data_IF_783794079022
#
_entry.id   IF_783794079022
#
_cell.length_a   1.000
_cell.length_b   1.000
_cell.length_c   1.000
_cell.angle_alpha   90.00
_cell.angle_beta   90.00
_cell.angle_gamma   90.00
#
_symmetry.space_group_name_H-M   'P 1'
#
loop_
_entity.id
_entity.type
_entity.pdbx_description
1 polymer ?
#
# COMPACT_ATOMS: atom_id res chain seq x y z
N UNK A 1 3.24 17.41 -2.67
CA UNK A 1 4.06 16.61 -2.15
C UNK A 1 5.32 16.82 -0.99
N UNK A 2 5.38 16.65 -0.05
CA UNK A 2 6.10 17.03 0.69
C UNK A 2 7.83 17.18 0.24
N UNK A 3 8.51 18.29 -0.26
CA UNK A 3 10.02 18.30 -0.79
C UNK A 3 10.28 18.06 0.46
N UNK A 4 10.18 17.34 1.17
CA UNK A 4 11.29 16.72 2.80
C UNK A 4 12.24 16.13 2.33
N UNK A 5 13.45 15.90 2.19
CA UNK A 5 14.43 14.91 1.45
C UNK A 5 14.38 14.10 2.50
N UNK A 6 14.06 13.66 3.91
CA UNK A 6 13.99 13.09 4.83
C UNK A 6 13.24 11.84 3.99
N UNK A 7 12.00 12.09 3.41
CA UNK A 7 11.39 11.08 2.87
C UNK A 7 11.46 10.85 1.46
N UNK A 8 12.40 10.68 1.00
CA UNK A 8 12.95 10.59 -0.39
C UNK A 8 14.06 8.90 0.13
N UNK A 9 13.95 7.95 -0.68
CA UNK A 9 14.58 6.67 -0.36
C UNK A 9 15.72 6.44 -0.82
N UNK A 10 16.00 7.40 -1.39
CA UNK A 10 17.21 7.86 -2.50
C UNK A 10 18.34 8.52 -1.70
N UNK A 11 17.93 9.67 -0.61
CA UNK A 11 18.74 10.62 0.33
C UNK A 11 19.09 9.45 1.51
N UNK A 12 20.64 9.85 1.56
CA UNK A 12 20.86 8.69 2.94
C UNK A 12 20.56 9.34 3.98
N UNK A 13 20.02 10.53 4.48
CA UNK A 13 19.18 10.76 5.82
C UNK A 13 17.70 10.02 5.74
N UNK A 14 17.21 9.34 4.81
CA UNK A 14 16.37 8.38 5.14
C UNK A 14 16.49 6.88 5.83
N UNK A 15 17.44 6.60 5.88
CA UNK A 15 18.27 5.68 7.13
C UNK A 15 18.82 5.74 8.01
N UNK A 16 19.24 7.30 7.91
CA UNK A 16 19.54 7.40 9.32
C UNK A 16 18.98 7.53 10.52
N UNK A 17 19.62 6.51 11.46
CA UNK A 17 18.30 6.18 12.67
C UNK A 17 18.73 7.55 13.88
N UNK A 18 19.24 8.26 13.81
CA UNK A 18 19.14 9.66 14.53
C UNK A 18 18.12 10.59 14.06
N UNK A 19 18.38 10.64 13.01
CA UNK A 19 17.20 11.73 11.66
C UNK A 19 16.01 11.11 12.05
N UNK A 20 15.90 9.91 11.89
CA UNK A 20 14.40 9.12 11.56
C UNK A 20 13.88 9.57 13.07
N UNK A 21 14.89 9.27 14.39
CA UNK A 21 14.30 9.37 16.25
C UNK A 21 13.71 10.72 15.82
N UNK A 22 14.65 11.87 15.82
CA UNK A 22 14.30 12.96 15.72
C UNK A 22 12.69 13.15 15.10
N UNK A 23 12.61 12.82 13.84
CA UNK A 23 11.63 13.33 13.25
C UNK A 23 10.07 12.42 13.96
N UNK A 24 10.33 11.04 14.32
CA UNK A 24 9.53 10.41 15.17
C UNK A 24 9.03 11.44 16.31
N UNK A 25 9.84 11.72 16.89
CA UNK A 25 9.73 12.13 18.35
C UNK A 25 8.98 13.58 17.90
N UNK A 26 9.69 14.52 17.21
CA UNK A 26 8.40 15.78 16.32
C UNK A 26 7.07 15.32 16.19
N UNK A 27 6.91 14.69 15.28
CA UNK A 27 5.84 13.98 14.88
C UNK A 27 4.53 13.72 16.21
N UNK A 28 5.54 13.05 17.19
CA UNK A 28 4.70 12.05 18.01
C UNK A 28 4.02 12.92 18.65
N UNK A 29 5.17 13.96 19.23
CA UNK A 29 4.81 14.65 20.03
C UNK A 29 3.86 15.75 19.68
N UNK A 30 3.33 16.03 18.44
CA UNK A 30 2.22 17.04 17.83
C UNK A 30 0.82 16.11 17.57
N UNK A 31 1.14 14.80 17.52
CA UNK A 31 -0.09 13.83 17.20
C UNK A 31 -0.43 13.89 18.35
N UNK A 32 0.17 13.49 19.78
CA UNK A 32 0.06 13.55 21.14
C UNK A 32 -0.76 14.47 21.80
N UNK A 33 -0.95 15.99 21.10
CA UNK A 33 -1.16 16.76 21.94
C UNK A 33 -3.33 17.15 21.05
N UNK A 34 -2.86 16.28 19.56
CA UNK A 34 -4.29 16.58 18.70
C UNK A 34 -4.95 15.18 19.03
N UNK A 35 -4.68 14.34 19.55
CA UNK A 35 -5.41 13.09 19.33
C UNK A 35 -6.00 12.76 18.33
N UNK A 36 -6.53 13.85 17.21
CA UNK A 36 -7.67 13.47 16.24
C UNK A 36 -7.71 12.13 15.69
N UNK A 37 -6.50 11.70 15.29
CA UNK A 37 -6.46 10.28 14.53
C UNK A 37 -6.58 8.87 15.61
N UNK A 38 -7.05 9.00 16.81
CA UNK A 38 -7.18 7.74 18.10
C UNK A 38 -8.01 6.77 17.62
N UNK A 39 -9.09 7.08 16.25
CA UNK A 39 -9.77 5.94 16.15
C UNK A 39 -9.67 5.45 14.69
N UNK A 40 -8.38 5.54 13.95
CA UNK A 40 -8.61 5.29 12.33
C UNK A 40 -7.79 3.82 12.46
N UNK A 41 -6.62 4.14 13.16
CA UNK A 41 -5.95 2.48 13.03
C UNK A 41 -5.29 2.08 14.82
N UNK A 42 -4.71 1.28 14.56
CA UNK A 42 -3.81 0.66 15.86
C UNK A 42 -2.85 1.33 16.04
N UNK A 43 -1.87 2.15 15.04
CA UNK A 43 -0.60 2.97 15.24
C UNK A 43 -1.09 4.37 16.96
N UNK A 44 -2.72 4.72 16.62
CA UNK A 44 -2.41 5.65 17.01
C UNK A 44 -2.68 5.81 18.64
N UNK A 45 -3.95 4.54 18.92
CA UNK A 45 -3.70 4.30 20.34
C UNK A 45 -2.55 3.56 21.25
N UNK A 46 -1.43 2.94 20.23
CA UNK A 46 -0.67 1.99 20.74
C UNK A 46 0.78 3.43 21.24
N UNK A 47 0.64 4.77 20.13
CA UNK A 47 1.33 5.70 20.42
C UNK A 47 0.99 6.48 21.39
N UNK A 48 -0.23 6.74 21.92
CA UNK A 48 -0.90 7.60 22.84
C UNK A 48 -0.98 6.46 24.36
N UNK A 49 -0.98 5.21 24.06
CA UNK A 49 -0.80 4.83 25.41
C UNK A 49 0.63 4.58 25.93
N UNK A 50 1.83 4.57 24.70
CA UNK A 50 3.42 4.74 24.95
C UNK A 50 3.59 5.91 25.86
N UNK A 51 2.57 6.93 24.95
CA UNK A 51 2.74 8.71 26.06
C UNK A 51 2.64 8.38 26.82
N UNK A 52 1.39 8.26 27.30
CA UNK A 52 0.76 8.54 28.62
C UNK A 52 1.64 7.84 29.74
N UNK A 53 1.67 6.54 29.08
CA UNK A 53 2.88 5.67 30.35
C UNK A 53 3.68 6.25 30.68
N UNK A 54 4.89 6.94 29.77
CA UNK A 54 6.21 7.37 30.00
C UNK A 54 6.59 8.62 29.58
N UNK A 55 5.95 9.56 28.75
CA UNK A 55 6.19 11.15 28.30
C UNK A 55 5.11 11.85 29.28
N UNK A 56 4.42 11.41 29.73
CA UNK A 56 3.22 12.84 31.18
C UNK A 56 3.84 12.07 32.28
N UNK A 57 4.35 13.04 32.91
CA UNK A 57 4.84 13.08 34.38
C UNK A 57 3.17 13.04 35.27
N UNK A 58 2.87 14.48 34.62
CA UNK A 58 1.79 15.58 35.03
C UNK A 58 0.84 16.00 34.30
N UNK A 59 -0.64 15.84 34.98
CA UNK A 59 -2.08 15.98 34.07
C UNK A 59 -1.62 17.27 32.85
N UNK A 60 -0.62 18.28 33.23
CA UNK A 60 -0.90 19.41 32.52
C UNK A 60 0.86 19.69 32.06
N UNK A 61 1.93 18.21 32.36
CA UNK A 61 3.00 18.30 31.74
C UNK A 61 3.46 18.54 30.19
N UNK A 62 4.57 19.37 29.40
CA UNK A 62 4.70 19.04 28.54
C UNK A 62 5.32 17.70 27.93
N UNK A 63 4.64 17.00 26.64
CA UNK A 63 4.56 15.46 26.33
C UNK A 63 6.05 15.75 25.58
N UNK A 64 7.27 14.86 26.43
CA UNK A 64 8.63 14.35 26.49
C UNK A 64 8.87 13.06 25.61
N UNK A 65 8.72 13.40 24.20
CA UNK A 65 8.46 11.87 23.12
C UNK A 65 9.90 11.22 23.19
N UNK A 66 11.07 12.05 23.70
CA UNK A 66 12.20 11.41 23.88
C UNK A 66 12.27 10.08 25.05
N UNK A 67 11.18 9.95 25.39
CA UNK A 67 10.93 9.25 26.78
C UNK A 67 10.88 7.49 26.25
N UNK A 68 10.24 7.82 24.82
CA UNK A 68 9.70 6.67 24.27
C UNK A 68 10.39 5.57 23.74
N UNK A 69 10.50 4.38 23.84
CA UNK A 69 10.93 3.39 23.79
C UNK A 69 11.36 2.89 22.77
N UNK A 70 12.55 2.16 22.28
CA UNK A 70 12.23 2.12 20.66
C UNK A 70 10.92 0.69 19.84
N UNK A 71 11.17 -0.08 21.19
CA UNK A 71 10.10 -0.97 21.30
C UNK A 71 8.90 -0.62 20.57
N UNK A 72 8.28 0.69 21.46
CA UNK A 72 7.08 1.54 21.39
C UNK A 72 6.90 1.90 19.91
N UNK A 73 7.75 2.59 19.61
CA UNK A 73 7.53 3.24 18.22
C UNK A 73 7.45 2.26 16.94
N UNK A 74 8.71 0.81 16.93
CA UNK A 74 8.73 0.16 16.11
C UNK A 74 7.06 -0.92 15.96
N UNK A 75 6.27 -0.83 17.14
CA UNK A 75 4.90 -1.16 17.32
C UNK A 75 3.80 -0.28 16.55
N UNK A 76 4.20 1.08 16.82
CA UNK A 76 3.56 2.30 16.42
C UNK A 76 3.86 2.01 14.80
N UNK A 77 5.38 1.85 13.98
CA UNK A 77 5.08 1.36 12.76
C UNK A 77 4.88 0.15 11.62
N UNK A 78 4.84 -0.61 13.28
CA UNK A 78 3.93 -2.07 12.26
C UNK A 78 2.80 -2.16 12.31
N UNK A 79 1.66 -1.15 13.16
CA UNK A 79 0.43 -1.40 12.97
C UNK A 79 0.05 -0.41 12.09
N UNK A 80 1.08 0.50 11.27
CA UNK A 80 0.60 1.05 10.11
C UNK A 80 0.12 0.69 8.92
N UNK A 81 -1.04 0.79 8.39
CA UNK A 81 -2.01 0.38 7.04
C UNK A 81 -1.50 0.82 6.46
N UNK A 82 -0.90 2.27 6.01
CA UNK A 82 -0.31 3.09 4.88
C UNK A 82 -1.28 3.47 4.18
N UNK A 83 -3.01 3.50 4.97
CA UNK A 83 -4.08 3.73 4.35
C UNK A 83 -4.44 4.99 3.87
N UNK A 84 -3.34 6.02 4.93
CA UNK A 84 -3.39 7.46 4.64
C UNK A 84 -4.57 8.42 5.18
N UNK A 85 -5.76 7.91 5.76
CA UNK A 85 -6.69 8.35 6.86
C UNK A 85 -6.33 9.64 7.25
N UNK A 86 -5.40 9.62 7.78
CA UNK A 86 -4.99 10.58 8.90
C UNK A 86 -4.28 11.36 8.63
N UNK A 87 -3.23 11.36 7.28
CA UNK A 87 -3.44 12.44 6.42
C UNK A 87 -4.40 13.25 5.70
N UNK A 88 -5.23 12.67 5.39
CA UNK A 88 -6.60 13.18 4.30
C UNK A 88 -7.16 14.13 5.74
N UNK A 89 -7.10 13.88 6.71
CA UNK A 89 -7.98 14.43 7.58
C UNK A 89 -7.03 15.43 8.46
N UNK A 90 -5.55 15.14 8.22
CA UNK A 90 -4.76 15.86 9.17
C UNK A 90 -4.83 17.80 8.89
N UNK A 91 -5.22 18.58 9.63
CA UNK A 91 -4.83 19.84 9.08
C UNK A 91 -3.35 20.45 8.89
N UNK A 92 -2.46 20.17 9.61
CA UNK A 92 -0.99 20.34 9.79
C UNK A 92 -0.14 19.47 8.52
N UNK A 93 -0.94 18.86 7.36
CA UNK A 93 -0.05 18.58 6.61
C UNK A 93 1.10 19.49 5.84
N UNK A 94 1.88 18.46 4.81
CA UNK A 94 2.91 19.47 4.20
C UNK A 94 2.23 20.36 3.01
N UNK A 95 1.90 21.53 3.40
CA UNK A 95 1.23 22.79 2.07
C UNK A 95 -0.02 23.53 2.66
N UNK A 96 -0.16 22.51 4.16
CA UNK A 96 -1.67 23.01 4.89
C UNK A 96 -0.49 23.88 6.00
N UNK A 97 0.14 23.66 6.61
CA UNK A 97 0.39 23.92 7.74
C UNK A 97 2.29 24.04 8.24
N UNK A 98 3.00 24.93 8.46
CA UNK A 98 4.19 24.71 8.89
C UNK A 98 4.76 23.69 9.88
N UNK A 99 3.99 22.92 9.88
CA UNK A 99 4.46 21.63 10.92
C UNK A 99 4.89 20.16 9.95
N UNK A 100 3.91 20.43 9.02
CA UNK A 100 4.34 19.72 7.75
C UNK A 100 4.35 17.95 8.02
N UNK A 101 2.99 17.72 8.71
CA UNK A 101 2.99 16.10 9.34
C UNK A 101 2.47 15.06 8.22
N UNK A 102 3.35 14.17 8.17
CA UNK A 102 3.19 13.49 7.39
C UNK A 102 3.85 12.16 7.96
N UNK A 103 2.96 11.51 8.36
CA UNK A 103 2.77 10.37 9.45
C UNK A 103 2.94 8.96 8.98
N UNK A 104 1.95 8.98 7.81
CA UNK A 104 2.21 7.19 6.74
C UNK A 104 3.55 7.59 6.05
N UNK A 105 4.30 8.88 5.71
CA UNK A 105 5.69 8.63 5.27
C UNK A 105 6.23 8.45 6.16
N UNK A 106 6.42 8.52 7.35
CA UNK A 106 7.17 8.72 8.37
C UNK A 106 6.93 6.68 8.66
N UNK A 107 6.06 6.83 9.12
CA UNK A 107 5.95 5.10 8.89
C UNK A 107 6.33 4.06 8.06
N UNK A 108 6.23 4.56 6.82
CA UNK A 108 6.44 4.02 5.55
C UNK A 108 8.69 3.91 5.87
N UNK A 109 9.11 5.24 6.59
CA UNK A 109 10.60 5.48 6.73
C UNK A 109 10.69 3.84 7.79
N UNK A 110 9.88 4.41 8.96
CA UNK A 110 10.10 3.88 9.37
C UNK A 110 10.78 2.31 9.50
N UNK A 111 9.46 1.46 8.55
CA UNK A 111 9.08 0.09 8.01
C UNK A 111 10.48 -0.18 7.31
N UNK A 112 11.07 1.14 6.36
CA UNK A 112 11.96 0.56 5.28
C UNK A 112 13.25 0.15 6.57
N UNK A 113 13.46 1.08 6.85
CA UNK A 113 15.04 0.78 8.11
C UNK A 113 14.66 -0.07 8.59
N UNK A 114 13.63 -0.61 9.45
CA UNK A 114 13.66 -1.97 9.85
C UNK A 114 14.15 -2.91 8.95
N UNK A 115 13.89 -3.02 7.96
CA UNK A 115 13.74 -3.71 6.83
C UNK A 115 15.65 -3.79 6.26
N UNK A 116 16.10 -3.00 6.17
CA UNK A 116 17.18 -2.15 5.93
C UNK A 116 18.46 -3.07 7.07
N UNK A 117 17.99 -2.88 8.23
CA UNK A 117 19.11 -3.43 9.58
C UNK A 117 18.65 -4.97 9.41
N UNK A 118 17.37 -5.68 9.27
CA UNK A 118 17.07 -6.85 9.19
C UNK A 118 16.97 -8.07 8.06
N UNK A 119 16.95 -7.10 6.80
CA UNK A 119 16.02 -7.63 5.77
C UNK A 119 14.84 -7.88 5.76
N UNK A 120 14.43 -8.45 4.65
CA UNK A 120 12.81 -8.62 4.38
C UNK A 120 12.52 -10.17 4.63
N UNK A 121 11.10 -9.84 5.85
CA UNK A 121 11.00 -10.94 6.26
C UNK A 121 10.53 -12.40 5.03
N UNK A 122 10.29 -13.87 5.33
CA UNK A 122 10.27 -14.63 4.17
C UNK A 122 8.38 -14.46 3.83
N UNK A 123 7.58 -14.40 4.50
CA UNK A 123 6.57 -14.37 4.71
C UNK A 123 6.24 -12.79 3.49
N UNK A 124 7.15 -11.97 3.87
CA UNK A 124 6.78 -10.25 3.31
C UNK A 124 7.44 -10.37 1.82
N UNK A 125 7.67 -11.24 1.53
CA UNK A 125 8.57 -11.55 0.40
C UNK A 125 7.67 -11.91 -0.68
N UNK A 126 7.02 -13.02 -0.13
CA UNK A 126 6.11 -14.19 -0.80
C UNK A 126 4.90 -13.03 -1.05
N UNK A 127 4.55 -12.23 -0.01
CA UNK A 127 2.86 -11.34 -0.09
C UNK A 127 3.32 -10.07 -1.15
N UNK A 128 4.78 -9.59 -0.80
CA UNK A 128 5.36 -8.55 -1.45
C UNK A 128 4.86 -8.70 -3.40
N UNK A 129 4.87 -10.00 -3.53
CA UNK A 129 4.94 -10.68 -5.06
C UNK A 129 3.74 -10.84 -5.46
N UNK A 130 2.82 -10.14 -5.30
CA UNK A 130 0.90 -11.24 -5.70
C UNK A 130 1.01 -11.18 -7.17
N UNK A 131 1.84 -10.81 -8.79
CA UNK A 131 1.98 -11.38 -9.35
C UNK A 131 2.44 -12.90 -9.44
N UNK A 132 3.40 -12.91 -8.82
CA UNK A 132 3.82 -14.69 -8.92
C UNK A 132 2.72 -15.42 -8.20
N UNK A 133 2.61 -14.93 -7.46
CA UNK A 133 1.95 -15.56 -5.79
C UNK A 133 0.46 -16.13 -7.15
N UNK A 134 -0.65 -14.95 -7.85
CA UNK A 134 -1.49 -15.50 -8.41
C UNK A 134 -1.51 -15.79 -9.47
N UNK A 135 -0.02 -15.61 -10.49
CA UNK A 135 0.06 -16.69 -11.59
C UNK A 135 -0.43 -18.35 -10.88
N UNK A 136 0.65 -18.44 -10.01
CA UNK A 136 0.56 -19.50 -9.38
C UNK A 136 -0.96 -20.26 -8.98
N UNK A 137 -1.15 -19.48 -8.20
CA UNK A 137 -2.94 -19.58 -7.49
C UNK A 137 -3.77 -20.30 -8.63
N UNK A 138 -3.23 -18.87 -9.34
CA UNK A 138 -4.59 -19.80 -10.79
C UNK A 138 -4.34 -20.47 -11.51
N UNK A 139 -2.99 -20.98 -12.16
CA UNK A 139 -2.93 -22.40 -12.86
C UNK A 139 -3.27 -23.04 -11.82
N UNK A 140 -3.43 -23.08 -10.41
CA UNK A 140 -3.88 -24.54 -9.57
C UNK A 140 -4.82 -23.81 -8.57
N UNK A 141 -6.22 -23.40 -9.50
CA UNK A 141 -7.03 -22.47 -8.52
C UNK A 141 -7.87 -24.01 -7.81
N UNK A 142 -8.15 -24.79 -8.17
CA UNK A 142 -8.92 -25.72 -7.78
C UNK A 142 -8.60 -26.12 -6.50
N UNK A 143 -7.18 -26.52 -6.11
CA UNK A 143 -6.28 -26.98 -5.15
C UNK A 143 -5.71 -25.94 -4.29
N UNK A 144 -5.72 -24.78 -4.95
CA UNK A 144 -5.14 -23.11 -3.90
C UNK A 144 -6.26 -22.77 -3.22
N UNK A 145 -7.16 -22.60 -4.26
CA UNK A 145 -8.91 -22.37 -3.05
C UNK A 145 -9.17 -23.36 -2.34
N UNK A 146 -9.32 -24.83 -2.26
CA UNK A 146 -9.80 -25.92 -1.23
C UNK A 146 -8.64 -25.89 0.06
N UNK A 147 -6.92 -25.53 -0.38
CA UNK A 147 -6.07 -25.35 0.73
C UNK A 147 -5.96 -23.77 1.74
N UNK A 148 -6.98 -22.78 0.90
CA UNK A 148 -7.21 -21.81 2.09
C UNK A 148 -7.88 -21.70 2.61
N UNK A 149 -9.50 -22.92 2.39
CA UNK A 149 -10.35 -23.54 3.24
C UNK A 149 -9.80 -24.52 4.57
N UNK A 150 -9.18 -25.51 3.92
CA UNK A 150 -8.51 -26.65 4.93
C UNK A 150 -7.92 -25.76 6.34
N UNK A 151 -8.77 -26.52 7.46
CA UNK A 151 -8.29 -26.23 8.69
C UNK A 151 -6.99 -26.83 9.04
N UNK A 152 -6.58 -27.69 8.80
CA UNK A 152 -5.06 -28.05 8.63
C UNK A 152 -4.02 -27.06 7.90
N UNK A 153 -4.24 -26.90 6.68
CA UNK A 153 -3.56 -26.09 5.98
C UNK A 153 -3.62 -24.50 6.61
N UNK A 154 -4.61 -23.95 6.87
CA UNK A 154 -4.65 -22.56 8.26
C UNK A 154 -3.83 -22.68 8.86
N UNK A 155 -3.97 -23.52 9.67
CA UNK A 155 -3.04 -24.09 10.78
C UNK A 155 -1.24 -23.90 10.44
N UNK A 156 -0.96 -24.70 9.78
CA UNK A 156 0.24 -24.73 8.63
C UNK A 156 0.78 -23.46 8.80
N UNK A 157 0.36 -22.73 7.56
CA UNK A 157 0.00 -21.16 7.23
C UNK A 157 0.46 -20.51 8.42
N UNK A 158 -0.29 -20.48 9.76
CA UNK A 158 -0.16 -19.71 10.58
C UNK A 158 0.88 -20.25 11.33
N UNK A 159 1.69 -21.47 11.95
CA UNK A 159 2.64 -21.49 12.38
C UNK A 159 3.65 -21.45 11.51
N UNK A 160 3.67 -21.02 10.04
CA UNK A 160 4.81 -20.63 9.25
C UNK A 160 4.84 -19.67 9.05
N UNK A 161 3.89 -19.23 8.27
CA UNK A 161 3.79 -17.98 7.49
C UNK A 161 3.42 -16.73 8.68
N UNK A 162 2.91 -17.07 10.03
CA UNK A 162 2.13 -15.52 10.56
C UNK A 162 1.06 -15.92 9.98
N UNK A 163 -0.19 -16.08 8.89
CA UNK A 163 -1.18 -15.89 8.88
C UNK A 163 -2.00 -16.51 9.50
N UNK A 164 -3.03 -15.53 10.20
CA UNK A 164 -3.58 -16.02 11.38
C UNK A 164 -4.93 -16.75 10.73
N UNK A 165 -5.38 -18.19 11.12
CA UNK A 165 -5.98 -19.56 10.86
C UNK A 165 -7.46 -18.85 10.05
N UNK A 166 -8.01 -17.96 10.88
CA UNK A 166 -9.09 -17.40 10.80
C UNK A 166 -9.62 -16.27 9.27
N UNK A 167 -8.38 -16.13 9.05
CA UNK A 167 -8.27 -14.85 7.64
C UNK A 167 -8.94 -15.57 6.59
N UNK A 168 -9.79 -14.99 6.23
CA UNK A 168 -10.53 -15.57 5.27
C UNK A 168 -9.46 -14.69 3.63
N UNK A 169 -8.95 -15.72 3.10
CA UNK A 169 -8.08 -15.32 1.90
C UNK A 169 -9.11 -15.16 0.36
N UNK A 170 -8.61 -14.16 0.22
CA UNK A 170 -9.46 -14.52 -1.32
C UNK A 170 -9.30 -15.69 -2.50
N UNK A 171 -10.42 -15.86 -2.78
CA UNK A 171 -10.16 -17.47 -3.81
C UNK A 171 -9.23 -16.68 -4.96
N UNK A 172 -8.67 -17.35 -5.47
CA UNK A 172 -7.84 -17.39 -6.93
C UNK A 172 -9.18 -18.17 -8.06
N UNK A 173 -9.15 -16.87 -9.03
CA UNK A 173 -9.37 -17.23 -10.33
C UNK A 173 -9.41 -18.16 -11.05
N UNK A 174 -10.30 -19.08 -11.96
CA UNK A 174 -9.98 -19.80 -12.48
C UNK A 174 -8.97 -19.37 -13.91
N UNK A 175 -9.46 -17.94 -14.34
CA UNK A 175 -8.93 -17.39 -15.71
C UNK A 175 -8.44 -16.56 -14.78
N UNK A 176 -7.73 -15.91 -15.35
CA UNK A 176 -7.04 -14.46 -15.17
C UNK A 176 -8.10 -13.35 -16.21
N UNK A 177 -8.40 -12.27 -15.51
CA UNK A 177 -9.00 -10.97 -16.10
C UNK A 177 -7.91 -10.62 -17.71
N UNK A 178 -6.65 -10.74 -17.70
CA UNK A 178 -6.37 -10.19 -18.32
C UNK A 178 -6.35 -11.31 -19.87
N UNK A 179 -6.32 -12.69 -19.28
CA UNK A 179 -6.75 -14.04 -20.38
C UNK A 179 -8.08 -13.73 -21.14
N UNK A 180 -9.06 -13.22 -20.40
CA UNK A 180 -10.82 -12.81 -20.61
C UNK A 180 -10.36 -11.07 -21.35
N UNK A 181 -9.94 -10.45 -21.69
CA UNK A 181 -9.75 -9.30 -21.87
C UNK A 181 -10.11 -9.10 -23.13
N UNK A 182 -9.26 -9.61 -23.77
CA UNK A 182 -9.40 -9.20 -25.75
C UNK A 182 -10.80 -10.12 -26.56
N UNK A 183 -11.16 -10.99 -25.20
CA UNK A 183 -12.31 -11.62 -25.78
C UNK A 183 -13.65 -11.04 -25.62
N UNK A 184 -13.70 -10.01 -24.56
CA UNK A 184 -14.68 -9.20 -23.16
C UNK A 184 -15.06 -7.84 -23.96
N UNK A 185 -14.12 -7.46 -23.71
CA UNK A 185 -13.61 -5.77 -24.83
C UNK A 185 -14.36 -5.52 -26.14
N UNK A 186 -15.09 -4.58 -26.07
CA UNK A 186 -16.38 -4.05 -27.11
C UNK A 186 -15.26 -2.64 -27.36
N UNK A 187 -15.14 -2.64 -29.30
CA UNK A 187 -14.75 -1.95 -29.81
C UNK A 187 -15.83 -0.61 -29.93
N UNK A 188 -15.35 0.45 -29.48
CA UNK A 188 -15.79 1.95 -29.70
C UNK A 188 -16.83 1.92 -30.99
N UNK A 189 -18.24 2.15 -30.73
CA UNK A 189 -18.82 2.49 -32.37
C UNK A 189 -18.63 3.94 -32.72
N UNK A 190 -17.94 3.93 -33.79
CA UNK A 190 -17.56 5.80 -34.30
C UNK A 190 -16.21 6.07 -33.47
N UNK A 191 -16.39 7.35 -33.47
CA UNK A 191 -15.44 8.34 -32.13
C UNK A 191 -15.75 7.73 -31.00
N UNK A 192 -14.75 7.47 -30.23
CA UNK A 192 -14.88 7.18 -28.80
C UNK A 192 -15.00 8.31 -27.90
N UNK A 193 -15.95 8.09 -27.01
CA UNK A 193 -16.36 9.59 -26.02
C UNK A 193 -15.06 9.62 -25.26
N UNK A 194 -14.07 8.81 -24.90
CA UNK A 194 -12.76 9.01 -24.19
C UNK A 194 -11.88 7.78 -24.68
N UNK A 195 -10.88 7.87 -24.31
CA UNK A 195 -9.60 6.74 -24.52
C UNK A 195 -9.01 6.41 -22.99
N UNK A 196 -8.99 4.85 -22.62
CA UNK A 196 -8.22 4.94 -21.19
C UNK A 196 -7.27 3.52 -21.39
N UNK A 197 -6.25 3.44 -20.53
CA UNK A 197 -5.73 2.60 -20.13
C UNK A 197 -5.90 1.84 -18.86
N UNK A 198 -6.23 0.55 -18.89
CA UNK A 198 -7.43 0.35 -17.65
C UNK A 198 -5.66 -0.71 -16.95
N UNK A 199 -5.77 -0.19 -15.71
CA UNK A 199 -5.01 -0.59 -14.78
C UNK A 199 -5.52 -1.75 -14.13
N UNK A 200 -5.56 -2.89 -14.04
CA UNK A 200 -7.16 -3.88 -13.96
C UNK A 200 -6.75 -3.77 -12.35
N UNK A 201 -5.26 -4.20 -11.75
CA UNK A 201 -4.69 -4.51 -10.48
C UNK A 201 -4.46 -5.91 -10.34
N UNK A 202 -3.75 -6.10 -9.31
CA UNK A 202 -3.38 -7.49 -9.04
C UNK A 202 -4.67 -8.14 -8.83
N UNK A 203 -5.18 -7.93 -8.09
CA UNK A 203 -6.58 -8.40 -7.14
C UNK A 203 -7.92 -8.62 -8.29
N UNK A 204 -8.07 -7.74 -8.84
CA UNK A 204 -8.74 -8.23 -10.39
C UNK A 204 -8.26 -9.06 -11.04
N UNK A 205 -6.85 -8.80 -11.56
CA UNK A 205 -6.21 -10.06 -12.68
C UNK A 205 -6.69 -11.57 -11.84
N UNK A 206 -6.51 -11.89 -10.86
CA UNK A 206 -5.84 -12.88 -10.18
C UNK A 206 -7.00 -13.20 -9.33
N UNK A 207 -7.88 -12.90 -8.38
CA UNK A 207 -9.42 -12.85 -7.72
C UNK A 207 -10.21 -12.69 -8.02
N UNK A 208 -10.84 -11.67 -8.47
CA UNK A 208 -12.12 -11.10 -9.21
C UNK A 208 -12.12 -10.31 -10.41
N UNK A 209 -11.96 -11.57 -11.65
CA UNK A 209 -11.44 -10.81 -12.98
C UNK A 209 -13.45 -10.12 -13.09
N UNK A 210 -14.11 -9.89 -12.20
CA UNK A 210 -15.80 -9.80 -12.75
C UNK A 210 -15.70 -8.49 -12.33
N UNK A 211 -14.98 -8.03 -11.73
CA UNK A 211 -15.07 -6.59 -11.57
C UNK A 211 -14.75 -5.45 -12.81
N UNK A 212 -13.26 -6.50 -13.48
CA UNK A 212 -13.19 -6.28 -14.65
C UNK A 212 -13.98 -6.34 -15.45
N UNK A 213 -14.75 -7.42 -16.05
CA UNK A 213 -15.40 -7.22 -17.00
C UNK A 213 -16.51 -6.66 -16.72
N UNK A 214 -17.06 -6.12 -15.43
CA UNK A 214 -18.22 -5.35 -15.44
C UNK A 214 -17.74 -4.01 -15.62
N UNK A 215 -16.70 -3.57 -15.35
CA UNK A 215 -15.98 -1.94 -15.97
C UNK A 215 -15.68 -2.15 -17.19
N UNK A 216 -15.47 -3.38 -17.85
CA UNK A 216 -15.08 -3.30 -19.57
C UNK A 216 -16.65 -2.78 -20.07
N UNK A 217 -17.93 -3.55 -19.25
CA UNK A 217 -19.08 -3.39 -19.75
C UNK A 217 -19.82 -1.86 -19.73
N UNK A 218 -19.29 -1.35 -18.77
CA UNK A 218 -19.51 0.03 -18.13
C UNK A 218 -18.86 1.15 -19.23
N UNK A 219 -17.90 0.70 -19.46
CA UNK A 219 -16.87 1.79 -20.42
C UNK A 219 -17.65 1.25 -21.93
N UNK A 220 -17.84 0.48 -22.29
CA UNK A 220 -18.36 0.11 -23.71
C UNK A 220 -20.26 0.72 -23.63
N UNK A 221 -20.70 0.61 -22.63
CA UNK A 221 -21.62 1.62 -22.55
C UNK A 221 -21.42 2.84 -22.92
N UNK A 222 -20.58 3.65 -22.12
CA UNK A 222 -19.99 4.94 -22.33
C UNK A 222 -18.91 5.47 -23.59
N UNK A 223 -19.48 4.31 -24.81
CA UNK A 223 -18.60 4.81 -25.87
C UNK A 223 -17.11 4.92 -25.71
N UNK A 224 -16.25 3.84 -24.43
CA UNK A 224 -15.16 4.48 -24.22
C UNK A 224 -14.08 3.83 -24.65
N UNK A 225 -13.07 3.97 -25.39
CA UNK A 225 -12.10 2.99 -25.55
C UNK A 225 -10.94 2.63 -24.97
N UNK A 226 -11.08 1.36 -24.36
CA UNK A 226 -10.49 0.66 -22.96
C UNK A 226 -8.93 0.12 -24.07
N UNK A 227 -8.13 0.29 -23.42
CA UNK A 227 -6.68 -0.44 -23.47
C UNK A 227 -6.52 -1.12 -22.26
N UNK A 228 -5.70 -2.72 -22.29
CA UNK A 228 -5.21 -3.07 -21.45
C UNK A 228 -3.39 -3.06 -21.03
N UNK A 229 -3.80 -2.44 -19.74
CA UNK A 229 -2.30 -1.25 -19.08
C UNK A 229 -1.36 -2.25 -18.12
N UNK A 230 -2.22 -3.34 -17.38
CA UNK A 230 -1.73 -3.95 -16.51
C UNK A 230 -0.51 -5.09 -16.62
N UNK A 231 0.79 -4.55 -17.08
CA UNK A 231 1.98 -5.98 -16.87
C UNK A 231 2.28 -6.33 -15.58
N UNK A 232 1.73 -5.60 -14.44
CA UNK A 232 2.57 -5.79 -13.13
C UNK A 232 1.60 -5.39 -11.82
N UNK A 233 1.96 -5.22 -10.43
CA UNK A 233 1.61 -4.80 -9.63
C UNK A 233 1.99 -3.72 -9.29
N UNK A 234 1.12 -2.80 -9.12
CA UNK A 234 1.60 -1.26 -8.67
C UNK A 234 2.82 -1.29 -7.40
N UNK A 235 3.28 -2.28 -6.86
CA UNK A 235 4.48 -2.75 -5.59
C UNK A 235 3.71 -1.54 -4.25
N UNK A 236 2.61 -1.58 -4.06
CA UNK A 236 2.10 -1.14 -2.35
C UNK A 236 2.75 -2.01 -1.63
N UNK A 237 2.71 -3.46 -2.03
CA UNK A 237 2.45 -4.67 -1.02
C UNK A 237 4.33 -4.41 -0.58
N UNK A 238 5.09 -3.84 -1.70
CA UNK A 238 7.17 -3.99 -1.50
C UNK A 238 6.79 -2.57 -0.58
N UNK A 239 6.17 -0.99 -1.11
CA UNK A 239 6.25 -0.15 -0.08
C UNK A 239 5.93 -0.61 1.29
N UNK A 240 4.22 -1.34 1.62
CA UNK A 240 4.20 -1.59 2.78
C UNK A 240 4.93 -2.41 3.66
N UNK A 241 5.56 -3.41 3.17
CA UNK A 241 6.14 -4.02 3.71
C UNK A 241 8.17 -3.59 3.89
N UNK A 242 8.35 -1.95 3.32
CA UNK A 242 9.93 -1.31 3.48
C UNK A 242 10.61 -2.04 2.66
N UNK A 243 10.24 -2.56 1.91
CA UNK A 243 10.83 -3.28 0.27
C UNK A 243 11.30 -1.69 -0.32
N UNK A 244 11.81 -0.79 0.03
CA UNK A 244 11.88 0.24 -1.02
C UNK A 244 12.72 0.52 -2.05
N UNK A 245 13.88 -1.17 -2.79
CA UNK A 245 14.36 -0.74 -3.55
C UNK A 245 13.18 -1.69 -4.70
N UNK A 246 12.83 -2.93 -3.69
CA UNK A 246 11.77 -3.45 -5.09
C UNK A 246 10.37 -2.54 -5.09
N UNK A 247 9.69 -1.36 -4.27
CA UNK A 247 8.75 -0.60 -4.48
C UNK A 247 9.26 -0.03 -5.69
N UNK A 248 10.42 0.85 -5.51
CA UNK A 248 10.86 1.68 -6.50
C UNK A 248 11.58 1.09 -7.90
N UNK A 249 12.18 -0.12 -8.20
CA UNK A 249 11.82 -1.23 -9.52
C UNK A 249 10.33 -1.23 -9.61
N UNK A 250 9.89 -1.37 -9.16
CA UNK A 250 8.30 -1.86 -9.77
C UNK A 250 7.73 -0.36 -10.17
N UNK A 251 7.99 0.86 -9.80
CA UNK A 251 7.48 2.00 -9.83
C UNK A 251 8.25 2.30 -11.26
N UNK A 252 9.51 2.58 -11.81
CA UNK A 252 10.26 2.71 -12.88
C UNK A 252 9.51 1.79 -13.83
N UNK A 253 9.15 0.64 -13.67
CA UNK A 253 8.53 -0.68 -14.85
C UNK A 253 7.06 -0.31 -15.74
N UNK A 254 6.54 0.12 -14.09
CA UNK A 254 5.73 0.34 -14.42
C UNK A 254 5.05 2.09 -15.02
N UNK A 255 6.06 3.04 -15.06
CA UNK A 255 6.17 4.12 -14.95
C UNK A 255 6.34 4.13 -16.59
N UNK A 256 7.51 2.95 -16.95
CA UNK A 256 7.55 2.81 -18.83
C UNK A 256 6.85 2.59 -19.02
N UNK A 257 5.97 1.11 -18.52
CA UNK A 257 4.91 0.26 -19.30
C UNK A 257 3.96 1.60 -20.08
N UNK A 258 3.53 2.67 -18.80
CA UNK A 258 1.97 3.19 -18.54
C UNK A 258 2.92 4.60 -19.36
N UNK A 259 3.47 4.68 -19.78
CA UNK A 259 3.77 6.37 -20.60
C UNK A 259 3.54 5.69 -21.99
N UNK A 260 3.61 4.88 -22.56
CA UNK A 260 3.21 4.56 -24.00
C UNK A 260 1.97 4.68 -24.28
N UNK A 261 0.94 4.38 -23.09
CA UNK A 261 -0.72 4.78 -23.11
C UNK A 261 -0.49 6.33 -23.19
N UNK A 262 -0.03 6.99 -22.07
CA UNK A 262 -0.02 8.45 -22.00
C UNK A 262 0.23 9.36 -23.00
N UNK A 263 0.88 8.90 -24.13
CA UNK A 263 1.98 9.36 -24.97
C UNK A 263 0.56 9.32 -26.42
N UNK A 264 -0.18 8.49 -26.13
CA UNK A 264 -0.83 8.06 -26.89
C UNK A 264 -2.65 8.87 -26.05
N UNK A 265 -2.34 10.05 -25.07
CA UNK A 265 -3.73 10.38 -25.14
C UNK A 265 -4.74 9.51 -23.86
N UNK A 266 -4.12 8.72 -23.80
CA UNK A 266 -5.16 7.33 -22.62
C UNK A 266 -5.01 7.97 -21.40
N UNK A 267 -5.68 8.21 -20.41
CA UNK A 267 -5.96 8.42 -19.11
C UNK A 267 -5.82 6.93 -18.61
N UNK A 268 -5.36 7.15 -17.72
CA UNK A 268 -4.43 5.47 -16.67
C UNK A 268 -5.84 5.46 -15.64
N UNK A 269 -6.66 4.66 -15.93
CA UNK A 269 -7.64 4.18 -14.88
C UNK A 269 -7.45 2.81 -14.30
N UNK A 270 -7.72 3.16 -13.03
CA UNK A 270 -7.73 1.74 -12.07
C UNK A 270 -8.92 1.98 -10.98
N UNK A 271 -9.48 0.16 -11.09
CA UNK A 271 -10.61 0.15 -10.27
C UNK A 271 -10.32 0.02 -8.71
N UNK A 272 -8.99 0.13 -7.88
CA UNK A 272 -8.81 0.10 -6.36
C UNK A 272 -8.29 1.37 -6.62
N UNK A 273 -8.46 1.88 -5.56
CA UNK A 273 -8.05 3.17 -4.86
C UNK A 273 -6.44 3.26 -4.18
N UNK A 274 -5.88 2.20 -3.71
CA UNK A 274 -4.40 1.99 -3.46
C UNK A 274 -3.63 2.13 -4.65
N UNK A 275 -3.91 1.04 -6.01
CA UNK A 275 -3.06 1.09 -7.21
C UNK A 275 -3.18 2.72 -7.67
N UNK A 276 -4.62 3.04 -7.64
CA UNK A 276 -4.15 4.85 -8.56
C UNK A 276 -3.68 5.78 -7.31
N UNK A 277 -3.82 5.40 -5.94
CA UNK A 277 -2.76 6.62 -4.95
C UNK A 277 -1.32 5.77 -5.18
N UNK A 278 -0.71 4.50 -5.48
CA UNK A 278 0.64 4.42 -6.15
C UNK A 278 1.01 4.88 -6.69
N UNK A 279 -0.24 4.54 -8.09
CA UNK A 279 0.60 5.46 -9.43
C UNK A 279 1.01 6.87 -9.56
N UNK A 280 -0.06 7.44 -8.75
CA UNK A 280 -0.79 9.00 -8.83
C UNK A 280 0.63 9.94 -7.80
N UNK A 281 0.40 9.32 -6.68
CA UNK A 281 1.20 10.28 -5.42
C UNK A 281 2.50 9.13 -5.30
N UNK A 282 3.34 8.49 -5.24
CA UNK A 282 4.09 7.50 -4.80
C UNK A 282 4.95 7.39 -5.52
N UNK A 283 4.62 7.51 -7.05
CA UNK A 283 5.92 6.85 -7.72
C UNK A 283 6.60 8.43 -8.21
#
# INVERSE_FOLDING_TARGET
>A
MSNNPAYDPTDPRYYDTKDLRSEAERIFSLCADCRLCVRYCGSFPKLFDAVDTYCTEEKYAEVDTKKLKTEDINEVVDLCFQCKLCYIKCPYTPGNHDWAIDFPRLMARGKAKQVKDKGVPLVDKVLGNPDAVGKLGTAMSPLANWANESALHRQFMQSLLGIHKDKKLPPFASKTFAAQFSARRKAPQGAPAGKIAFFSTCYVNYNQPEIGLDTLEVMAHNNVDVAFAYERCCGMPLWHNGDMDGATQAARQNVKDLLGFVNQGRTIVATNPTCSQMIRVEY
#
